data_IF_974302344984
#
_entry.id   IF_974302344984
#
_cell.length_a   1.000
_cell.length_b   1.000
_cell.length_c   1.000
_cell.angle_alpha   90.00
_cell.angle_beta   90.00
_cell.angle_gamma   90.00
#
_symmetry.space_group_name_H-M   'P 1'
#
loop_
_entity.id
_entity.type
_entity.pdbx_description
1 polymer ?
#
# COMPACT_ATOMS: atom_id res chain seq x y z
N UNK A 1 10.42 -23.31 -15.91
CA UNK A 1 10.94 -22.95 -14.43
C UNK A 1 11.66 -21.68 -14.67
N UNK A 2 11.85 -20.73 -13.52
CA UNK A 2 12.80 -19.50 -13.51
C UNK A 2 13.95 -19.71 -13.97
N UNK A 3 15.02 -21.09 -13.80
CA UNK A 3 16.09 -21.04 -14.18
C UNK A 3 16.04 -21.76 -15.79
N UNK A 4 15.63 -22.46 -16.13
CA UNK A 4 15.33 -23.12 -17.50
C UNK A 4 15.29 -21.81 -18.43
N UNK A 5 14.49 -20.88 -17.86
CA UNK A 5 14.47 -19.24 -18.53
C UNK A 5 15.71 -18.94 -18.60
N UNK A 6 16.73 -19.09 -17.58
CA UNK A 6 17.82 -17.97 -17.63
C UNK A 6 18.63 -18.89 -18.61
N UNK A 7 19.05 -20.04 -18.07
CA UNK A 7 19.45 -21.03 -19.39
C UNK A 7 19.42 -20.43 -20.74
N UNK A 8 18.22 -20.48 -21.02
CA UNK A 8 18.00 -20.53 -22.72
C UNK A 8 18.71 -18.86 -22.82
N UNK A 9 17.68 -17.76 -21.89
CA UNK A 9 18.66 -16.14 -22.22
C UNK A 9 19.99 -16.45 -22.25
N UNK A 10 20.77 -17.26 -21.44
CA UNK A 10 22.35 -17.31 -21.39
C UNK A 10 22.84 -17.44 -22.80
N UNK A 11 22.27 -18.32 -23.48
CA UNK A 11 22.32 -19.32 -24.70
C UNK A 11 21.90 -18.20 -25.81
N UNK A 12 20.86 -17.48 -25.99
CA UNK A 12 20.78 -16.77 -27.27
C UNK A 12 22.03 -15.36 -26.76
N UNK A 13 21.79 -14.59 -25.49
CA UNK A 13 22.96 -13.53 -25.01
C UNK A 13 24.18 -13.67 -25.48
N UNK A 14 24.83 -14.98 -25.40
CA UNK A 14 25.88 -15.58 -25.62
C UNK A 14 26.09 -16.27 -27.31
N UNK A 15 25.51 -16.14 -28.15
CA UNK A 15 25.32 -16.04 -29.57
C UNK A 15 25.51 -15.02 -30.40
N UNK A 16 24.79 -13.85 -29.70
CA UNK A 16 24.46 -12.58 -29.59
C UNK A 16 25.57 -12.02 -29.76
N UNK A 17 26.63 -11.95 -29.72
CA UNK A 17 28.21 -10.94 -29.20
C UNK A 17 27.71 -9.46 -28.98
N UNK A 18 27.81 -9.76 -27.68
CA UNK A 18 27.57 -8.81 -26.56
C UNK A 18 28.98 -8.67 -26.70
N UNK A 19 29.51 -7.59 -27.04
CA UNK A 19 31.24 -6.88 -26.83
C UNK A 19 31.65 -6.65 -25.42
N UNK A 20 31.90 -7.86 -25.14
CA UNK A 20 31.98 -7.82 -23.49
C UNK A 20 30.91 -7.28 -22.80
N UNK A 21 29.77 -7.10 -22.95
CA UNK A 21 28.51 -6.98 -22.07
C UNK A 21 27.80 -7.98 -21.57
N UNK A 22 27.02 -7.61 -20.46
CA UNK A 22 26.66 -9.25 -19.54
C UNK A 22 25.61 -8.62 -19.06
N UNK A 23 24.60 -9.36 -18.65
CA UNK A 23 23.66 -8.77 -17.94
C UNK A 23 23.53 -9.43 -16.30
N UNK A 24 22.94 -8.69 -15.36
CA UNK A 24 22.49 -9.26 -14.62
C UNK A 24 20.96 -9.37 -14.43
N UNK A 25 20.50 -10.24 -13.73
CA UNK A 25 18.75 -10.71 -13.97
C UNK A 25 18.50 -11.61 -12.59
N UNK A 26 17.06 -11.11 -12.51
CA UNK A 26 16.43 -12.12 -11.37
C UNK A 26 15.30 -12.13 -11.69
N UNK A 27 14.52 -13.47 -11.76
CA UNK A 27 13.20 -13.80 -12.62
C UNK A 27 12.50 -14.82 -11.92
N UNK A 28 11.01 -15.00 -11.80
CA UNK A 28 10.49 -16.01 -11.00
C UNK A 28 9.03 -15.58 -11.25
N UNK A 29 8.47 -16.65 -10.80
CA UNK A 29 6.71 -16.63 -10.45
C UNK A 29 6.80 -16.91 -9.16
N UNK A 30 5.46 -16.52 -8.82
CA UNK A 30 4.37 -16.38 -7.63
C UNK A 30 3.08 -16.83 -7.21
N UNK A 31 2.68 -17.48 -6.92
CA UNK A 31 1.40 -17.99 -6.66
C UNK A 31 0.30 -16.49 -6.60
N UNK A 32 -0.63 -16.51 -7.11
CA UNK A 32 -1.62 -15.10 -6.94
C UNK A 32 -1.99 -15.02 -5.57
N UNK A 33 -2.24 -16.18 -4.86
CA UNK A 33 -2.23 -15.65 -3.25
C UNK A 33 -0.76 -15.82 -2.19
N UNK A 34 0.53 -15.63 -3.43
CA UNK A 34 1.90 -15.25 -2.77
C UNK A 34 2.05 -15.95 -1.51
N UNK A 35 1.24 -17.56 -1.46
CA UNK A 35 1.93 -18.40 -0.70
C UNK A 35 3.44 -19.10 -1.09
N UNK A 36 3.91 -19.07 -2.08
CA UNK A 36 5.14 -19.28 -2.42
C UNK A 36 5.74 -18.88 -3.81
N UNK A 37 7.00 -18.49 -3.67
CA UNK A 37 7.45 -17.87 -4.86
C UNK A 37 8.49 -18.83 -5.45
N UNK A 38 9.04 -19.05 -6.65
CA UNK A 38 10.00 -19.53 -7.39
C UNK A 38 10.66 -18.72 -8.27
N UNK A 39 12.44 -18.31 -7.35
CA UNK A 39 12.62 -17.22 -8.65
C UNK A 39 14.64 -18.11 -8.85
N UNK A 40 14.51 -17.56 -9.62
CA UNK A 40 16.20 -17.81 -9.89
C UNK A 40 17.18 -16.74 -10.12
N UNK A 41 18.22 -16.31 -10.25
CA UNK A 41 19.27 -15.19 -10.84
C UNK A 41 20.38 -15.57 -11.34
N UNK A 42 21.14 -14.54 -11.65
CA UNK A 42 22.22 -14.18 -12.56
C UNK A 42 23.22 -13.15 -12.42
N UNK A 43 24.34 -13.30 -11.75
CA UNK A 43 24.76 -11.80 -11.55
C UNK A 43 24.31 -10.92 -10.21
N UNK A 44 23.33 -11.68 -9.27
CA UNK A 44 22.18 -11.07 -8.53
C UNK A 44 22.75 -10.79 -6.79
N UNK A 45 22.40 -9.83 -6.36
CA UNK A 45 22.91 -10.02 -4.45
C UNK A 45 21.81 -11.36 -4.25
N UNK A 46 22.03 -11.96 -3.10
CA UNK A 46 21.61 -12.93 -2.58
C UNK A 46 20.02 -12.06 -1.98
N UNK A 47 18.96 -12.82 -2.83
CA UNK A 47 17.77 -12.66 -2.11
C UNK A 47 17.71 -13.28 -0.39
N UNK A 48 17.15 -11.79 -0.22
CA UNK A 48 16.70 -11.83 1.61
C UNK A 48 15.87 -12.59 2.16
N UNK A 49 15.56 -13.31 2.64
CA UNK A 49 13.84 -13.80 3.09
C UNK A 49 14.01 -13.31 4.93
N UNK A 50 13.48 -12.50 5.24
CA UNK A 50 13.36 -11.86 6.55
C UNK A 50 11.67 -12.33 6.92
N UNK A 51 12.13 -13.51 8.18
CA UNK A 51 11.05 -13.49 8.75
C UNK A 51 11.07 -13.49 10.71
N UNK A 52 10.46 -12.72 11.12
CA UNK A 52 10.31 -12.61 12.69
C UNK A 52 11.49 -12.05 13.37
N UNK A 53 12.42 -11.21 12.96
CA UNK A 53 13.91 -11.08 13.30
C UNK A 53 14.97 -11.50 12.46
N UNK A 54 14.39 -12.91 11.79
CA UNK A 54 15.63 -13.80 11.31
C UNK A 54 15.78 -13.60 10.02
N UNK A 55 16.73 -13.73 9.79
CA UNK A 55 17.25 -13.89 7.73
C UNK A 55 17.29 -15.25 7.06
N UNK A 56 16.92 -15.31 5.99
CA UNK A 56 17.86 -16.48 5.25
C UNK A 56 18.26 -15.96 4.07
N UNK A 57 19.55 -16.03 3.65
CA UNK A 57 20.04 -15.97 2.11
C UNK A 57 19.69 -16.92 1.10
N UNK A 58 19.17 -16.55 0.06
CA UNK A 58 18.90 -17.43 -0.86
C UNK A 58 19.85 -16.84 -2.29
N UNK A 59 20.97 -17.87 -2.06
CA UNK A 59 22.58 -17.60 -3.25
C UNK A 59 21.59 -17.34 -4.39
N UNK A 60 21.37 -16.25 -5.13
CA UNK A 60 20.87 -16.33 -6.44
C UNK A 60 22.00 -16.54 -7.16
N UNK A 61 23.25 -16.91 -6.91
CA UNK A 61 24.29 -16.57 -7.42
C UNK A 61 24.78 -17.65 -8.73
N UNK A 62 25.07 -17.03 -9.42
CA UNK A 62 25.90 -17.52 -10.58
C UNK A 62 26.65 -16.34 -11.59
N UNK A 63 27.09 -16.51 -12.47
CA UNK A 63 28.17 -15.44 -13.10
C UNK A 63 26.60 -14.88 -13.90
N UNK A 64 26.70 -13.07 -14.37
CA UNK A 64 25.55 -12.72 -15.42
C UNK A 64 25.91 -13.35 -16.33
N UNK A 65 24.35 -12.85 -16.56
CA UNK A 65 23.94 -13.83 -18.39
C UNK A 65 25.17 -13.65 -19.33
N UNK A 66 25.35 -14.44 -20.56
CA UNK A 66 26.26 -13.71 -22.04
C UNK A 66 27.72 -14.36 -21.19
N UNK A 67 28.43 -14.62 -19.97
CA UNK A 67 29.62 -14.84 -19.87
C UNK A 67 29.87 -16.00 -20.94
N UNK A 68 29.38 -17.12 -20.83
CA UNK A 68 29.97 -18.23 -21.05
C UNK A 68 28.64 -19.26 -21.58
N UNK A 69 28.78 -19.85 -22.40
CA UNK A 69 27.83 -21.12 -22.72
C UNK A 69 27.41 -22.02 -21.68
N UNK A 70 26.25 -22.41 -22.22
CA UNK A 70 26.00 -24.12 -21.36
C UNK A 70 26.05 -23.81 -19.74
N UNK A 71 26.12 -22.47 -19.00
CA UNK A 71 25.64 -22.12 -17.05
C UNK A 71 24.06 -22.66 -17.04
N UNK A 72 24.09 -23.03 -16.20
CA UNK A 72 22.99 -24.27 -15.17
C UNK A 72 22.59 -22.89 -14.07
N UNK A 73 21.88 -22.83 -13.66
CA UNK A 73 21.01 -21.56 -12.73
C UNK A 73 20.30 -22.15 -11.60
N UNK A 74 20.74 -22.17 -10.37
CA UNK A 74 19.93 -22.63 -9.20
C UNK A 74 18.87 -21.86 -9.06
N UNK A 75 17.37 -23.03 -9.08
CA UNK A 75 15.86 -22.38 -9.03
C UNK A 75 16.41 -22.41 -7.22
N UNK A 76 15.32 -21.83 -6.64
CA UNK A 76 15.17 -21.46 -5.11
C UNK A 76 13.20 -21.41 -5.52
N UNK A 77 12.49 -22.50 -4.33
CA UNK A 77 11.06 -22.38 -3.89
C UNK A 77 11.05 -21.63 -2.68
N UNK A 78 10.32 -21.15 -2.04
CA UNK A 78 10.78 -20.24 -0.68
C UNK A 78 8.97 -19.72 -0.32
N UNK A 79 8.57 -20.20 0.68
CA UNK A 79 7.35 -19.81 1.68
C UNK A 79 7.56 -19.05 1.85
N UNK A 80 6.57 -18.27 1.38
CA UNK A 80 6.43 -16.47 2.22
C UNK A 80 5.90 -16.33 3.82
N UNK A 81 5.22 -17.59 4.30
CA UNK A 81 3.96 -17.32 5.13
C UNK A 81 5.37 -16.76 6.43
N UNK A 82 4.16 -15.94 6.83
CA UNK A 82 4.95 -14.71 7.56
C UNK A 82 5.97 -14.33 7.57
N UNK A 83 6.35 -14.38 6.34
CA UNK A 83 7.64 -13.69 5.67
C UNK A 83 7.55 -12.44 4.59
N UNK A 84 8.58 -11.81 4.52
CA UNK A 84 9.04 -10.96 3.48
C UNK A 84 10.50 -10.97 3.08
N UNK A 85 10.28 -11.23 1.39
CA UNK A 85 11.09 -11.94 0.43
C UNK A 85 11.99 -10.36 -0.05
N UNK A 86 13.10 -10.18 0.28
CA UNK A 86 13.95 -8.84 -0.37
C UNK A 86 14.75 -9.17 -1.59
N UNK A 87 14.71 -8.71 -2.61
CA UNK A 87 15.54 -9.14 -4.13
C UNK A 87 15.89 -7.37 -4.15
N UNK A 88 17.03 -7.16 -4.18
CA UNK A 88 17.86 -5.78 -4.51
C UNK A 88 19.03 -5.95 -5.63
N UNK A 89 19.34 -4.76 -6.35
CA UNK A 89 21.05 -4.69 -6.90
C UNK A 89 21.78 -3.87 -5.81
N UNK A 90 22.93 -4.39 -6.46
CA UNK A 90 24.18 -4.39 -5.97
C UNK A 90 24.37 -2.54 -5.70
N UNK A 91 23.39 -1.28 -6.08
CA UNK A 91 23.44 -0.45 -6.18
C UNK A 91 22.37 -0.04 -4.45
N UNK A 92 22.24 -1.15 -4.04
CA UNK A 92 21.42 -1.07 -2.79
C UNK A 92 22.59 -0.94 -1.56
N UNK A 93 23.54 -2.19 -2.03
CA UNK A 93 25.05 -2.47 -0.97
C UNK A 93 25.95 -1.75 -1.29
N UNK A 94 25.83 -0.80 -2.32
CA UNK A 94 27.27 -0.15 -2.28
C UNK A 94 27.06 1.49 -2.44
N UNK A 95 25.72 1.69 -1.46
CA UNK A 95 25.42 3.00 -1.31
C UNK A 95 26.50 3.44 0.04
N UNK A 96 26.77 5.16 -0.43
CA UNK A 96 27.76 5.27 0.95
C UNK A 96 27.15 6.15 1.87
N UNK A 97 27.76 5.78 2.85
CA UNK A 97 27.53 6.62 4.30
C UNK A 97 28.64 8.02 4.05
N UNK A 98 28.40 8.52 5.23
CA UNK A 98 29.27 9.95 5.34
C UNK A 98 31.01 9.81 5.80
N UNK A 99 31.13 8.39 5.70
CA UNK A 99 32.70 8.10 6.04
C UNK A 99 33.16 7.68 4.73
N UNK A 100 32.28 7.42 3.36
CA UNK A 100 32.14 6.54 2.36
C UNK A 100 32.51 5.75 2.18
N UNK A 101 31.97 4.52 3.81
CA UNK A 101 31.99 3.14 3.43
C UNK A 101 30.44 2.66 2.48
N UNK A 102 30.94 1.64 1.83
CA UNK A 102 29.59 0.60 1.44
C UNK A 102 28.72 0.35 2.59
N UNK A 103 27.51 0.50 2.52
CA UNK A 103 26.69 -0.08 3.83
C UNK A 103 26.66 -1.71 3.66
N UNK A 104 26.90 -2.51 2.47
CA UNK A 104 26.95 -3.99 2.68
C UNK A 104 25.68 -4.97 2.92
N UNK A 105 26.22 -6.01 2.60
CA UNK A 105 24.90 -7.02 3.36
C UNK A 105 23.83 -6.69 4.92
N UNK A 106 25.27 -6.14 5.46
CA UNK A 106 24.70 -6.03 7.06
C UNK A 106 24.39 -4.33 7.34
N UNK A 107 24.21 -3.44 6.57
CA UNK A 107 23.67 -2.41 6.40
C UNK A 107 22.33 -2.77 5.98
N UNK A 108 22.19 -2.92 4.22
CA UNK A 108 20.97 -3.86 4.16
C UNK A 108 20.04 -4.59 5.09
N UNK A 109 20.13 -5.27 6.03
CA UNK A 109 19.78 -6.50 6.56
C UNK A 109 19.49 -5.65 8.15
N UNK A 110 20.00 -4.37 8.38
CA UNK A 110 19.76 -3.32 9.27
C UNK A 110 18.61 -2.46 8.92
N UNK A 111 18.70 -1.86 7.45
CA UNK A 111 17.64 -1.26 6.92
C UNK A 111 16.41 -1.79 6.46
N UNK A 112 16.34 -3.52 6.76
CA UNK A 112 15.20 -4.48 6.56
C UNK A 112 14.42 -4.10 8.11
N UNK A 113 15.46 -4.60 8.83
CA UNK A 113 14.75 -4.42 10.64
C UNK A 113 13.95 -3.09 10.63
N UNK A 114 15.21 -2.22 10.62
CA UNK A 114 14.13 -0.63 10.79
C UNK A 114 12.52 -0.61 10.41
N UNK A 115 12.67 -0.69 9.38
CA UNK A 115 11.33 -0.56 8.59
C UNK A 115 9.97 -2.00 8.74
N UNK A 116 10.82 -3.00 9.55
CA UNK A 116 9.43 -4.23 9.19
C UNK A 116 8.60 -3.94 9.67
N UNK A 117 8.55 -3.27 11.23
CA UNK A 117 7.25 -2.91 11.55
C UNK A 117 6.13 -2.01 10.77
N UNK A 118 6.41 -1.62 9.36
CA UNK A 118 5.48 -1.08 8.62
C UNK A 118 4.66 -1.96 7.88
N UNK A 119 3.84 -1.71 7.10
CA UNK A 119 3.07 -2.63 6.01
C UNK A 119 4.37 -1.93 4.34
N UNK A 120 3.88 -2.89 3.48
CA UNK A 120 5.00 -3.29 2.42
C UNK A 120 5.67 -1.92 1.79
N UNK A 121 4.71 -1.22 1.46
CA UNK A 121 5.07 0.16 0.72
C UNK A 121 5.31 1.61 1.51
N UNK A 122 4.89 2.00 2.75
CA UNK A 122 5.58 2.80 3.64
C UNK A 122 6.78 2.50 3.92
N UNK A 123 7.27 0.63 4.09
CA UNK A 123 7.96 -0.17 4.33
C UNK A 123 9.44 0.86 3.00
N UNK A 124 8.84 0.17 2.14
CA UNK A 124 9.80 0.78 0.96
C UNK A 124 9.95 2.05 0.54
N UNK A 125 8.87 3.12 1.39
CA UNK A 125 9.28 4.24 1.09
C UNK A 125 10.49 4.83 2.06
N UNK A 126 9.96 4.19 3.47
CA UNK A 126 11.19 4.24 4.68
C UNK A 126 12.27 4.03 4.16
N UNK A 127 12.73 2.74 3.32
CA UNK A 127 14.16 2.52 3.51
C UNK A 127 14.61 3.27 2.00
N UNK A 128 13.83 3.24 1.30
CA UNK A 128 14.36 4.76 0.46
C UNK A 128 14.48 5.89 0.25
N UNK A 129 13.32 6.40 1.48
CA UNK A 129 14.47 7.95 1.87
C UNK A 129 15.43 7.73 2.31
N UNK A 130 15.74 6.75 3.34
CA UNK A 130 16.64 6.61 4.75
C UNK A 130 18.22 6.69 3.41
N UNK A 131 18.18 5.70 1.95
CA UNK A 131 18.98 5.79 1.31
C UNK A 131 19.48 6.74 0.40
N UNK A 132 18.68 7.51 0.37
CA UNK A 132 18.39 9.05 -0.30
C UNK A 132 18.92 10.20 0.37
N UNK A 133 19.27 9.95 1.77
CA UNK A 133 20.06 10.42 2.37
C UNK A 133 21.13 10.32 2.27
N UNK A 134 21.48 8.68 1.90
CA UNK A 134 23.37 8.28 1.88
C UNK A 134 23.45 8.84 0.30
N UNK A 135 24.59 8.60 0.10
CA UNK A 135 25.22 8.92 -1.48
C UNK A 135 25.11 7.79 -2.26
N UNK A 136 24.26 7.87 -3.59
CA UNK A 136 23.93 7.09 -4.25
C UNK A 136 24.92 7.02 -5.40
N UNK A 137 25.44 5.79 -5.71
CA UNK A 137 26.74 5.81 -6.54
C UNK A 137 26.34 4.42 -7.99
N UNK A 138 25.35 4.17 -8.21
CA UNK A 138 24.68 3.23 -9.23
C UNK A 138 22.79 2.97 -8.79
N UNK A 139 22.26 2.81 -10.00
CA UNK A 139 20.96 2.66 -10.14
C UNK A 139 20.62 1.31 -8.58
N UNK A 140 19.62 1.66 -8.11
CA UNK A 140 19.46 1.61 -6.97
C UNK A 140 18.12 1.16 -6.96
N UNK A 141 17.66 -0.70 -7.07
CA UNK A 141 16.85 -1.19 -7.55
C UNK A 141 15.81 -2.09 -6.03
N UNK A 142 14.87 -1.80 -5.26
CA UNK A 142 14.35 -2.78 -3.92
C UNK A 142 13.21 -3.66 -4.71
N UNK A 143 13.10 -4.91 -4.70
CA UNK A 143 11.86 -5.39 -4.78
C UNK A 143 11.40 -6.09 -3.34
N UNK A 144 10.34 -6.02 -2.87
CA UNK A 144 9.45 -6.76 -2.06
C UNK A 144 8.17 -7.48 -2.74
N UNK A 145 8.36 -8.35 -1.94
CA UNK A 145 7.22 -9.83 -2.14
C UNK A 145 7.29 -10.41 -1.12
N UNK A 146 5.60 -10.03 -0.52
CA UNK A 146 5.34 -10.90 0.91
C UNK A 146 4.06 -11.48 0.22
N UNK A 147 3.62 -12.09 1.59
CA UNK A 147 1.97 -12.30 1.63
C UNK A 147 1.31 -11.10 1.50
N UNK A 148 0.39 -10.70 0.83
CA UNK A 148 -0.90 -10.14 1.57
C UNK A 148 -1.26 -10.47 2.65
N UNK A 149 -0.57 -10.54 4.13
CA UNK A 149 -1.13 -10.66 5.20
C UNK A 149 -2.26 -10.02 5.60
N UNK A 150 -3.27 -10.42 5.72
CA UNK A 150 -4.72 -9.40 6.49
C UNK A 150 -4.42 -9.11 7.72
N UNK A 151 -3.49 -8.40 7.87
CA UNK A 151 -3.26 -7.27 9.09
C UNK A 151 -4.21 -6.93 9.03
N UNK A 152 -5.30 -7.59 10.68
CA UNK A 152 -6.76 -6.80 10.86
C UNK A 152 -6.32 -5.40 10.28
N UNK A 153 -8.01 -4.74 9.63
CA UNK A 153 -8.44 -3.50 9.16
C UNK A 153 -6.51 -2.52 9.92
N UNK A 154 -5.37 -2.07 9.66
CA UNK A 154 -4.89 -0.84 9.78
C UNK A 154 -5.64 0.40 10.04
N UNK A 155 -5.27 1.15 11.85
CA UNK A 155 -6.76 1.83 12.07
C UNK A 155 -5.88 3.09 11.65
N UNK A 156 -6.41 3.83 10.93
CA UNK A 156 -5.80 4.86 10.04
C UNK A 156 -6.53 6.54 11.56
N UNK A 157 -7.67 5.75 11.70
CA UNK A 157 -8.95 7.33 12.29
C UNK A 157 -9.38 6.73 13.48
N UNK A 158 -9.33 6.93 14.56
CA UNK A 158 -10.29 6.65 15.22
C UNK A 158 -11.17 7.95 15.87
N UNK A 159 -12.08 9.01 15.78
CA UNK A 159 -12.35 10.15 16.63
C UNK A 159 -13.97 10.07 16.71
N UNK A 160 -13.82 10.23 17.98
CA UNK A 160 -15.45 10.81 18.42
C UNK A 160 -15.57 12.55 18.65
N UNK A 161 -16.64 13.09 18.13
CA UNK A 161 -16.99 14.14 17.87
C UNK A 161 -18.30 14.66 17.97
N UNK A 162 -18.98 16.04 18.76
CA UNK A 162 -20.42 16.23 18.93
C UNK A 162 -20.58 16.28 17.59
N UNK A 163 -22.16 15.58 17.54
CA UNK A 163 -23.06 15.70 15.56
C UNK A 163 -23.35 17.26 15.18
N UNK A 164 -22.30 18.45 15.10
CA UNK A 164 -22.70 19.35 15.18
C UNK A 164 -21.83 20.34 13.76
N UNK A 165 -22.08 21.01 13.04
CA UNK A 165 -21.98 21.81 12.26
C UNK A 165 -20.27 22.36 12.23
N UNK A 166 -20.40 22.42 13.91
CA UNK A 166 -18.52 23.90 13.72
C UNK A 166 -17.76 22.35 13.85
N UNK A 167 -17.91 21.62 14.14
CA UNK A 167 -16.91 20.02 14.41
C UNK A 167 -16.55 20.42 12.75
N UNK A 168 -17.06 20.66 11.70
CA UNK A 168 -17.20 19.78 10.62
C UNK A 168 -15.54 20.56 10.03
N UNK A 169 -15.34 21.88 10.36
CA UNK A 169 -13.88 21.88 9.44
C UNK A 169 -12.95 21.30 10.19
N UNK A 170 -12.87 20.72 11.50
CA UNK A 170 -11.60 19.88 12.04
C UNK A 170 -11.25 18.66 11.71
N UNK A 171 -12.71 17.88 11.19
CA UNK A 171 -12.74 16.64 10.62
C UNK A 171 -12.17 16.69 9.68
N UNK A 172 -12.51 17.20 8.83
CA UNK A 172 -11.91 17.52 6.93
C UNK A 172 -10.50 17.98 6.86
N UNK A 173 -10.04 18.63 7.91
CA UNK A 173 -8.40 18.85 8.14
C UNK A 173 -8.16 17.81 8.18
N UNK A 174 -8.51 16.94 9.08
CA UNK A 174 -8.04 15.56 9.68
C UNK A 174 -7.76 14.51 8.96
N UNK A 175 -9.34 14.33 8.17
CA UNK A 175 -9.28 13.32 7.17
C UNK A 175 -8.31 13.47 6.02
N UNK A 176 -8.45 14.79 5.51
CA UNK A 176 -6.96 14.96 4.64
C UNK A 176 -5.57 15.05 4.95
N UNK A 177 -5.19 15.15 6.18
CA UNK A 177 -3.92 14.89 6.71
C UNK A 177 -3.96 13.58 6.79
N UNK A 178 -4.89 12.42 7.37
CA UNK A 178 -4.62 10.85 7.40
C UNK A 178 -4.76 10.20 6.11
N UNK A 179 -5.43 10.90 5.32
CA UNK A 179 -5.35 10.39 3.82
C UNK A 179 -4.27 10.73 2.95
N UNK A 180 -3.52 11.46 3.28
CA UNK A 180 -2.30 11.70 2.26
C UNK A 180 -1.42 10.82 3.26
N UNK A 181 -1.32 11.20 4.69
CA UNK A 181 -0.31 10.13 5.18
C UNK A 181 -0.63 8.59 4.91
N UNK A 182 -1.62 8.06 4.61
CA UNK A 182 -2.00 7.14 4.07
C UNK A 182 -1.50 7.01 2.61
N UNK A 183 -1.00 7.93 1.87
CA UNK A 183 -0.40 7.96 0.30
C UNK A 183 -1.67 7.74 -0.48
N UNK A 184 -2.78 8.60 -0.36
CA UNK A 184 -4.03 8.56 -0.71
C UNK A 184 -3.72 9.38 -2.19
N UNK A 185 -4.23 9.48 -3.37
CA UNK A 185 -3.67 10.20 -4.65
C UNK A 185 -4.75 11.46 -4.48
N UNK A 186 -4.27 13.06 -4.48
CA UNK A 186 -5.02 14.01 -4.08
C UNK A 186 -6.55 14.42 -4.72
N UNK A 187 -7.08 13.89 -6.06
CA UNK A 187 -7.97 13.56 -6.82
C UNK A 187 -9.09 12.88 -5.92
N UNK A 188 -8.53 11.84 -5.56
CA UNK A 188 -9.33 10.85 -4.86
C UNK A 188 -9.50 11.26 -3.65
N UNK A 189 -8.16 11.75 -2.56
CA UNK A 189 -8.66 12.46 -1.77
C UNK A 189 -9.74 13.64 -1.12
N UNK A 190 -9.85 14.34 -2.56
CA UNK A 190 -10.61 15.67 -1.95
C UNK A 190 -11.93 15.04 -2.04
N UNK A 191 -12.47 14.28 -3.03
CA UNK A 191 -13.06 13.57 -3.63
C UNK A 191 -13.87 12.50 -1.84
N UNK A 192 -13.25 12.59 -1.33
CA UNK A 192 -13.22 11.32 -0.17
C UNK A 192 -13.66 11.92 0.77
N UNK A 193 -13.08 13.11 1.27
CA UNK A 193 -13.36 14.33 2.16
C UNK A 193 -14.44 14.63 1.81
N UNK A 194 -15.00 14.99 0.81
CA UNK A 194 -16.06 15.67 0.52
C UNK A 194 -17.19 14.56 0.27
N UNK A 195 -17.37 12.89 0.21
CA UNK A 195 -18.17 12.61 0.56
C UNK A 195 -18.34 12.23 2.30
N UNK A 196 -17.29 12.00 2.86
CA UNK A 196 -17.74 11.92 4.13
C UNK A 196 -18.26 13.13 4.77
N UNK A 197 -17.62 14.50 4.73
CA UNK A 197 -18.45 15.36 5.10
C UNK A 197 -19.78 15.48 4.38
N UNK A 198 -20.20 15.03 3.46
CA UNK A 198 -21.59 15.03 3.19
C UNK A 198 -22.38 14.24 4.04
N UNK A 199 -22.14 12.75 4.20
CA UNK A 199 -22.16 11.98 5.47
C UNK A 199 -22.59 12.33 6.64
N UNK A 200 -21.54 12.66 7.09
CA UNK A 200 -21.71 13.35 8.31
C UNK A 200 -22.93 14.37 8.54
N UNK A 201 -22.69 15.68 7.71
CA UNK A 201 -23.80 16.36 7.27
C UNK A 201 -25.43 15.92 7.39
N UNK A 202 -25.71 14.48 6.77
CA UNK A 202 -27.10 14.39 6.26
C UNK A 202 -27.31 13.47 8.37
N UNK A 203 -26.08 12.92 8.53
CA UNK A 203 -26.37 12.56 10.26
C UNK A 203 -26.92 13.61 11.17
N UNK A 204 -26.16 15.63 10.46
CA UNK A 204 -26.08 16.18 12.20
C UNK A 204 -27.63 16.78 11.46
N UNK A 205 -28.12 16.94 10.05
CA UNK A 205 -28.89 17.47 9.60
C UNK A 205 -30.54 16.81 9.86
N UNK A 206 -30.09 15.18 9.56
CA UNK A 206 -31.67 14.62 9.14
C UNK A 206 -31.26 13.49 10.28
N UNK A 207 -30.61 12.90 10.76
CA UNK A 207 -30.98 11.93 12.06
C UNK A 207 -31.42 12.52 13.59
N UNK A 208 -30.93 13.53 13.72
CA UNK A 208 -30.92 14.11 15.61
C UNK A 208 -32.58 15.36 14.96
N UNK A 209 -33.53 14.81 15.64
CA UNK A 209 -34.49 15.56 15.93
C UNK A 209 -34.45 17.28 16.30
N UNK A 210 -35.08 18.40 15.99
CA UNK A 210 -35.13 19.60 16.69
C UNK A 210 -34.19 20.20 17.76
N UNK A 211 -34.54 18.91 18.98
CA UNK A 211 -34.01 19.39 20.53
C UNK A 211 -32.97 17.99 20.97
N UNK A 212 -32.22 17.12 19.96
CA UNK A 212 -31.44 16.35 20.03
C UNK A 212 -30.46 16.13 19.65
N UNK A 213 -29.32 16.46 20.54
CA UNK A 213 -27.97 15.82 19.63
C UNK A 213 -27.29 14.80 20.32
N UNK A 214 -26.25 14.41 19.37
CA UNK A 214 -25.56 13.32 19.94
C UNK A 214 -24.58 13.06 19.44
N UNK A 215 -23.48 12.27 19.09
CA UNK A 215 -21.90 11.91 19.07
C UNK A 215 -22.15 11.71 17.80
N UNK A 216 -21.31 11.41 16.93
CA UNK A 216 -20.23 10.61 15.69
C UNK A 216 -18.98 10.29 16.48
N UNK A 217 -19.20 8.90 16.09
CA UNK A 217 -17.90 8.00 15.85
C UNK A 217 -17.46 7.96 14.79
N UNK A 218 -16.60 8.45 14.33
CA UNK A 218 -15.52 7.75 12.68
C UNK A 218 -14.36 7.47 13.19
N UNK A 219 -14.41 6.21 12.33
CA UNK A 219 -13.56 5.35 12.17
C UNK A 219 -13.03 5.37 10.65
N UNK A 220 -11.78 5.14 10.63
CA UNK A 220 -11.01 5.04 9.31
C UNK A 220 -10.50 3.97 9.57
N UNK A 221 -10.44 2.44 8.51
CA UNK A 221 -9.41 1.72 8.74
C UNK A 221 -8.79 1.40 6.99
N UNK A 222 -7.44 0.76 6.70
CA UNK A 222 -7.37 0.29 4.92
C UNK A 222 -6.69 -0.82 5.29
N UNK A 223 -7.42 -1.63 4.99
CA UNK A 223 -7.07 -3.15 4.56
C UNK A 223 -6.56 -3.71 3.33
N UNK A 224 -5.59 -3.99 2.54
CA UNK A 224 -5.09 -4.29 0.99
C UNK A 224 -5.60 -3.35 -0.06
N UNK A 225 -5.24 -2.21 0.32
CA UNK A 225 -5.58 -1.01 -0.63
C UNK A 225 -7.14 -0.92 -0.93
N UNK A 226 -8.10 -1.34 0.42
CA UNK A 226 -9.61 -0.87 0.43
C UNK A 226 -9.92 0.04 1.28
N UNK A 227 -9.56 1.48 2.02
CA UNK A 227 -10.19 2.41 2.61
C UNK A 227 -12.16 2.09 3.00
N UNK A 228 -12.27 1.61 4.33
CA UNK A 228 -13.16 1.65 5.03
C UNK A 228 -13.36 2.69 5.83
N UNK A 229 -14.94 3.90 6.04
CA UNK A 229 -14.95 4.41 7.12
C UNK A 229 -16.31 3.96 7.25
N UNK A 230 -16.03 4.27 8.47
CA UNK A 230 -17.59 3.71 9.70
C UNK A 230 -18.02 5.03 10.07
N UNK A 231 -18.97 5.51 10.16
CA UNK A 231 -19.81 6.67 10.99
C UNK A 231 -20.49 5.28 11.51
N UNK A 232 -20.57 6.06 13.01
CA UNK A 232 -21.56 5.45 14.34
C UNK A 232 -22.06 6.84 14.59
N UNK A 233 -23.77 6.63 15.07
CA UNK A 233 -24.26 7.90 15.72
C UNK A 233 -25.22 7.17 17.02
N UNK A 234 -25.43 7.90 17.49
CA UNK A 234 -26.80 8.03 18.40
C UNK A 234 -28.26 8.29 17.95
N UNK A 235 -28.53 8.50 17.00
CA UNK A 235 -29.66 8.96 16.94
C UNK A 235 -30.87 7.87 16.22
N UNK A 236 -31.94 8.37 16.65
CA UNK A 236 -33.22 6.87 16.33
C UNK A 236 -33.06 6.25 14.94
N UNK A 237 -33.05 5.04 15.02
CA UNK A 237 -32.70 3.90 13.76
C UNK A 237 -33.49 4.38 12.62
N UNK A 238 -33.31 5.16 11.53
CA UNK A 238 -33.54 5.24 10.17
C UNK A 238 -33.52 3.72 9.37
N UNK A 239 -34.97 3.48 8.58
CA UNK A 239 -35.26 2.94 7.93
C UNK A 239 -34.60 3.01 6.81
N UNK A 240 -33.59 1.98 6.18
CA UNK A 240 -32.43 2.18 4.99
C UNK A 240 -33.37 2.17 3.49
N UNK A 241 -34.55 1.88 3.29
CA UNK A 241 -35.45 2.36 2.15
C UNK A 241 -36.24 3.04 2.29
N UNK A 242 -36.10 4.69 3.10
CA UNK A 242 -36.49 5.82 3.04
C UNK A 242 -34.84 6.61 2.87
N UNK A 243 -34.00 6.68 2.74
CA UNK A 243 -32.88 7.11 2.33
C UNK A 243 -32.24 7.25 0.86
N UNK A 244 -33.25 8.07 0.34
CA UNK A 244 -33.07 7.88 -1.92
C UNK A 244 -32.02 8.96 -2.02
N UNK A 245 -31.58 8.44 -2.75
CA UNK A 245 -31.09 9.79 -3.42
C UNK A 245 -31.75 11.08 -4.13
N UNK A 246 -30.97 11.99 -4.05
CA UNK A 246 -32.06 12.86 -5.13
C UNK A 246 -30.90 13.07 -6.40
N UNK A 247 -31.78 13.13 -7.73
CA UNK A 247 -31.21 13.87 -8.48
C UNK A 247 -30.36 14.79 -8.81
N UNK A 248 -28.91 15.04 -9.28
CA UNK A 248 -28.13 16.01 -9.35
C UNK A 248 -28.55 17.15 -9.91
N UNK A 249 -29.41 17.59 -10.15
CA UNK A 249 -29.90 19.02 -10.84
C UNK A 249 -30.99 19.66 -10.08
N UNK A 250 -31.18 19.20 -8.71
CA UNK A 250 -32.35 19.73 -7.55
C UNK A 250 -31.35 20.29 -6.91
N UNK A 251 -29.87 20.46 -6.38
CA UNK A 251 -28.77 20.58 -5.51
C UNK A 251 -28.63 22.26 -5.14
N UNK A 252 -29.40 23.33 -4.80
CA UNK A 252 -29.21 24.01 -4.18
C UNK A 252 -28.67 24.18 -3.18
N UNK A 253 -27.21 24.90 -3.03
CA UNK A 253 -25.93 25.15 -1.63
C UNK A 253 -26.52 24.30 -0.43
N UNK A 254 -25.80 22.80 -0.90
CA UNK A 254 -25.45 21.88 0.49
C UNK A 254 -26.13 20.95 0.41
N UNK A 255 -26.50 20.19 -0.68
CA UNK A 255 -27.34 19.00 -0.99
C UNK A 255 -26.78 17.98 -2.13
N UNK A 256 -25.77 17.83 -2.32
CA UNK A 256 -25.38 16.71 -3.03
C UNK A 256 -26.03 15.48 -2.85
N UNK A 257 -26.38 15.14 -1.30
CA UNK A 257 -26.61 13.68 -0.70
C UNK A 257 -26.09 12.46 -1.44
N UNK A 258 -26.53 11.45 -1.35
CA UNK A 258 -26.44 10.31 -1.37
C UNK A 258 -26.09 9.95 -2.55
N UNK A 259 -26.45 11.11 -3.68
CA UNK A 259 -25.69 10.73 -4.79
C UNK A 259 -24.37 10.97 -4.72
N UNK A 260 -23.89 12.01 -3.98
CA UNK A 260 -22.28 11.99 -4.01
C UNK A 260 -21.77 10.60 -3.37
N UNK A 261 -21.80 10.97 -2.08
CA UNK A 261 -21.31 9.13 -1.60
C UNK A 261 -21.07 8.16 -2.70
N UNK A 262 -22.53 8.14 -3.42
CA UNK A 262 -22.71 6.95 -4.22
C UNK A 262 -21.69 7.14 -5.53
N UNK A 263 -20.99 8.21 -5.93
CA UNK A 263 -20.12 8.33 -7.20
C UNK A 263 -19.11 7.98 -6.98
N UNK A 264 -18.64 8.28 -5.58
CA UNK A 264 -17.17 8.29 -4.56
C UNK A 264 -17.43 7.43 -4.41
N UNK A 265 -18.13 6.25 -3.89
CA UNK A 265 -17.63 5.26 -2.85
C UNK A 265 -18.11 3.59 -3.86
N UNK A 266 -17.20 2.57 -3.63
CA UNK A 266 -17.59 1.70 -4.08
C UNK A 266 -19.00 0.72 -4.07
N UNK A 267 -19.03 0.53 -2.14
CA UNK A 267 -19.91 0.25 -1.97
C UNK A 267 -20.44 1.25 -0.54
N UNK A 268 -21.70 0.97 -0.17
CA UNK A 268 -21.88 1.57 1.03
C UNK A 268 -23.58 0.84 1.58
N UNK A 269 -23.34 0.90 3.33
CA UNK A 269 -24.75 0.18 3.65
C UNK A 269 -24.64 0.97 4.63
N UNK A 270 -26.05 1.57 5.26
CA UNK A 270 -26.40 1.98 6.24
C UNK A 270 -27.28 0.52 6.91
N UNK A 271 -27.33 0.57 8.29
CA UNK A 271 -27.85 -0.54 9.10
C UNK A 271 -28.11 0.37 10.50
N UNK A 272 -28.96 -0.04 11.14
CA UNK A 272 -29.49 -0.09 12.78
C UNK A 272 -28.38 -0.37 13.43
N UNK A 273 -28.44 0.05 14.40
CA UNK A 273 -27.11 -0.70 15.50
C UNK A 273 -28.03 -1.97 16.54
N UNK A 274 -26.96 -3.04 16.36
CA UNK A 274 -27.51 -4.30 16.87
C UNK A 274 -27.75 -3.78 18.36
N UNK A 275 -27.78 -3.00 19.26
CA UNK A 275 -28.17 -2.75 20.54
C UNK A 275 -29.51 -1.46 20.15
N UNK A 276 -30.28 -1.53 18.98
CA UNK A 276 -30.84 -0.56 18.75
C UNK A 276 -31.10 0.85 18.96
N UNK A 277 -30.12 1.50 19.29
CA UNK A 277 -29.48 2.98 19.97
C UNK A 277 -28.75 3.65 18.46
N UNK A 278 -29.07 4.30 17.54
CA UNK A 278 -28.65 4.82 16.37
C UNK A 278 -28.07 3.78 15.05
N UNK A 279 -27.52 4.78 14.64
CA UNK A 279 -27.24 4.06 13.15
C UNK A 279 -25.78 3.65 12.91
N UNK A 280 -25.48 2.45 12.08
CA UNK A 280 -24.24 2.68 11.35
C UNK A 280 -24.35 2.71 10.17
N UNK A 281 -23.51 3.62 9.36
CA UNK A 281 -22.81 3.81 8.38
C UNK A 281 -21.36 3.28 7.59
N UNK A 282 -21.33 2.34 7.13
CA UNK A 282 -20.12 2.06 6.36
C UNK A 282 -19.89 2.15 5.26
N UNK A 283 -18.46 2.44 4.51
CA UNK A 283 -18.60 3.21 3.22
C UNK A 283 -17.34 2.44 2.34
N UNK A 284 -16.77 2.00 1.64
CA UNK A 284 -15.92 1.44 1.26
C UNK A 284 -15.08 1.84 -0.22
N UNK A 285 -14.12 2.14 0.15
CA UNK A 285 -13.29 2.86 -1.41
C UNK A 285 -11.99 1.89 -1.29
N UNK A 286 -12.06 1.59 -2.74
CA UNK A 286 -10.64 0.84 -3.46
C UNK A 286 -9.88 2.01 -4.29
N UNK A 287 -8.52 1.99 -3.15
CA UNK A 287 -7.38 2.81 -3.19
C UNK A 287 -6.49 2.45 -4.23
N UNK A 288 -6.00 2.37 -5.96
CA UNK A 288 -4.76 2.18 -6.40
C UNK A 288 -3.55 3.06 -5.63
N UNK A 289 -2.91 2.36 -4.98
CA UNK A 289 -1.60 3.18 -3.94
C UNK A 289 -0.32 3.61 -5.29
N UNK A 290 -0.66 4.60 -5.42
CA UNK A 290 0.65 5.14 -6.46
C UNK A 290 2.28 5.06 -6.16
N UNK A 291 1.97 3.81 -7.68
CA UNK A 291 3.43 3.73 -7.42
C UNK A 291 3.95 4.80 -8.26
N UNK A 292 5.12 5.67 -7.40
CA UNK A 292 5.83 6.77 -8.26
C UNK A 292 6.66 6.36 -9.07
N UNK A 293 6.25 6.05 -10.35
CA UNK A 293 7.18 6.22 -11.83
C UNK A 293 8.50 7.46 -11.61
N UNK A 294 9.55 6.56 -11.21
CA UNK A 294 10.65 7.96 -11.44
C UNK A 294 10.67 8.94 -12.55
N UNK A 295 11.09 9.78 -12.39
CA UNK A 295 11.04 11.11 -13.14
C UNK A 295 11.46 10.65 -14.57
N UNK A 296 10.77 11.34 -15.94
CA UNK A 296 11.08 11.29 -16.97
C UNK A 296 11.57 12.49 -17.29
N UNK A 297 13.37 12.64 -17.26
CA UNK A 297 13.91 13.93 -17.60
C UNK A 297 14.33 13.50 -19.23
N UNK A 298 14.09 15.15 -19.45
CA UNK A 298 14.72 15.49 -21.21
C UNK A 298 16.34 15.87 -20.38
#
# INVERSE_FOLDING_TARGET
PPESWLERVNEELCQTSLDGRFVCALVGHCDRLARHVHIAAAGFPPALLYRRGEFTEFLSGGAPLGILPGMTFDGHEIDLDEASLYCFSDGVTDVRDAQRQTIGSEGVRALIERHAGASAEPRLRGMFSELKHLRLVDDTTLLLIERMHPHGPEVLLKRRFPARPEQMREIRSLLRTTLDDAGVETGIRDKLVLAIDEACCNIIRHAYGPKDSGDIDLHLTSDGGILEFRLFDTAPPVDPARVRPKPLGECRSGGLGVALIDSVMDDWKLQARPDGKGNRLVMHKRISLTRRNGEDHE
#
